data_IF_832712534699
#
_entry.id   IF_832712534699
#
_cell.length_a   1.000
_cell.length_b   1.000
_cell.length_c   1.000
_cell.angle_alpha   90.00
_cell.angle_beta   90.00
_cell.angle_gamma   90.00
#
_symmetry.space_group_name_H-M   'P 1'
#
loop_
_entity.id
_entity.type
_entity.pdbx_description
1 polymer ?
#
# COMPACT_ATOMS: atom_id res chain seq x y z
N UNK A 1 -24.81 6.90 -10.77
CA UNK A 1 -23.63 6.97 -10.09
C UNK A 1 -23.85 7.49 -8.82
N UNK A 2 -23.45 7.31 -7.46
CA UNK A 2 -22.88 8.11 -6.28
C UNK A 2 -22.31 9.10 -6.07
N UNK A 3 -22.51 10.41 -6.90
CA UNK A 3 -21.66 11.06 -6.87
C UNK A 3 -20.77 11.63 -5.29
N UNK A 4 -21.27 11.39 -4.41
CA UNK A 4 -20.41 11.34 -3.26
C UNK A 4 -19.19 9.94 -2.97
N UNK A 5 -19.68 9.16 -3.64
CA UNK A 5 -18.67 8.15 -3.32
C UNK A 5 -17.33 8.32 -4.54
N UNK A 6 -17.27 8.95 -5.27
CA UNK A 6 -16.05 9.34 -6.05
C UNK A 6 -15.51 10.65 -5.75
N UNK A 7 -16.10 12.00 -4.67
CA UNK A 7 -15.36 12.65 -3.60
C UNK A 7 -14.73 11.86 -2.67
N UNK A 8 -15.11 11.08 -2.13
CA UNK A 8 -14.05 10.21 -1.13
C UNK A 8 -13.32 9.73 -1.67
N UNK A 9 -13.95 9.18 -2.80
CA UNK A 9 -12.27 8.24 -3.67
C UNK A 9 -11.14 9.06 -3.93
N UNK A 10 -11.55 10.21 -4.57
CA UNK A 10 -10.39 11.33 -5.09
C UNK A 10 -10.03 11.95 -3.68
N UNK A 11 -10.46 12.02 -2.92
CA UNK A 11 -9.76 12.60 -0.94
C UNK A 11 -9.25 11.17 -0.67
N UNK A 12 -9.28 10.16 -0.42
CA UNK A 12 -8.57 9.13 -0.36
C UNK A 12 -6.97 8.61 -1.44
N UNK A 13 -7.32 8.89 -2.19
CA UNK A 13 -5.84 8.94 -3.16
C UNK A 13 -4.51 10.14 -2.82
N UNK A 14 -5.42 11.30 -2.35
CA UNK A 14 -4.75 12.59 -1.78
C UNK A 14 -4.23 12.18 -0.60
N UNK A 15 -5.19 11.74 0.55
CA UNK A 15 -4.86 10.88 2.13
C UNK A 15 -3.85 10.02 1.44
N UNK A 16 -3.53 8.71 0.82
CA UNK A 16 -2.47 7.97 0.78
C UNK A 16 -1.40 8.56 -0.20
N UNK A 17 -1.77 9.51 -0.47
CA UNK A 17 -0.25 9.95 -1.30
C UNK A 17 1.13 10.97 -0.41
N UNK A 18 -0.44 11.93 0.47
CA UNK A 18 0.58 12.40 1.89
C UNK A 18 0.94 11.35 3.03
N UNK A 19 0.77 10.34 3.29
CA UNK A 19 1.00 9.66 3.44
C UNK A 19 2.16 8.86 3.58
N UNK A 20 2.11 8.38 1.97
CA UNK A 20 3.47 8.00 1.32
C UNK A 20 4.67 8.72 1.41
N UNK A 21 4.61 10.17 1.08
CA UNK A 21 5.57 11.48 1.01
C UNK A 21 5.92 11.85 2.86
N UNK A 22 4.96 11.41 3.35
CA UNK A 22 5.89 11.47 5.15
C UNK A 22 6.55 10.21 5.50
N UNK A 23 6.41 9.23 4.74
CA UNK A 23 6.90 7.49 5.51
C UNK A 23 8.19 7.34 4.81
N UNK A 24 8.04 8.30 3.31
CA UNK A 24 9.59 8.36 3.23
C UNK A 24 10.05 9.02 3.49
N UNK A 25 9.88 10.24 3.48
CA UNK A 25 10.87 11.45 4.01
C UNK A 25 11.45 10.86 5.86
N UNK A 26 10.59 10.55 6.61
CA UNK A 26 10.79 10.01 7.75
C UNK A 26 11.74 8.59 7.70
N UNK A 27 11.42 7.69 7.14
CA UNK A 27 12.61 6.79 6.55
C UNK A 27 13.67 6.97 6.27
N UNK A 28 13.98 8.01 5.37
CA UNK A 28 15.31 8.81 4.28
C UNK A 28 15.75 9.52 5.99
N UNK A 29 15.14 10.14 6.76
CA UNK A 29 16.00 11.04 7.45
C UNK A 29 16.29 9.78 8.84
N UNK A 30 15.85 9.07 9.09
CA UNK A 30 16.43 7.50 9.98
C UNK A 30 17.45 6.94 9.43
N UNK A 31 17.38 7.02 7.61
CA UNK A 31 18.36 5.90 7.36
C UNK A 31 17.80 4.88 7.46
N UNK A 32 16.63 4.67 7.41
CA UNK A 32 16.10 3.26 7.12
C UNK A 32 15.59 3.16 5.83
N UNK A 33 15.51 1.65 4.71
CA UNK A 33 14.96 1.26 3.55
C UNK A 33 13.34 1.47 3.74
N UNK A 34 12.91 2.16 3.03
CA UNK A 34 11.20 2.13 3.36
C UNK A 34 10.38 1.28 2.92
N UNK A 35 11.12 0.33 2.32
CA UNK A 35 10.43 -0.93 1.61
C UNK A 35 10.52 -2.04 2.73
N UNK A 36 11.36 -2.28 3.53
CA UNK A 36 12.24 -3.07 4.15
C UNK A 36 11.25 -2.91 5.26
N UNK A 37 10.97 -1.24 6.00
CA UNK A 37 10.24 -1.03 7.00
C UNK A 37 9.21 -1.42 7.32
N UNK A 38 8.40 -0.98 5.57
CA UNK A 38 7.29 -1.27 5.51
C UNK A 38 6.37 -2.74 5.70
N UNK A 39 7.51 -3.21 5.23
CA UNK A 39 7.03 -4.93 5.26
C UNK A 39 7.46 -5.47 6.63
N UNK A 40 8.19 -5.25 7.52
CA UNK A 40 8.11 -5.35 9.03
C UNK A 40 6.93 -4.76 9.98
N UNK A 41 6.54 -3.40 9.28
CA UNK A 41 5.47 -3.02 10.25
C UNK A 41 3.89 -3.50 9.64
N UNK A 42 4.15 -3.72 8.39
CA UNK A 42 3.05 -4.84 8.20
C UNK A 42 2.60 -6.01 8.73
N UNK A 43 4.01 -6.58 8.99
CA UNK A 43 3.98 -8.32 9.63
C UNK A 43 3.85 -8.00 11.21
N UNK A 44 4.44 -6.98 11.44
CA UNK A 44 4.02 -6.39 13.29
C UNK A 44 2.61 -5.87 13.49
N UNK A 45 1.94 -5.18 12.36
CA UNK A 45 0.30 -4.85 12.93
C UNK A 45 -0.71 -5.17 12.09
N UNK A 46 -0.30 -6.18 11.06
CA UNK A 46 -1.50 -6.78 10.19
C UNK A 46 -1.69 -7.97 10.23
N UNK A 47 -0.21 -8.39 10.08
CA UNK A 47 0.19 -9.71 9.78
C UNK A 47 0.92 -10.18 8.57
N UNK A 48 0.97 -11.50 8.23
CA UNK A 48 2.00 -12.03 6.78
C UNK A 48 2.04 -11.18 6.13
N UNK A 49 0.74 -11.06 5.42
CA UNK A 49 0.14 -10.69 3.74
C UNK A 49 -1.23 -9.03 4.30
N UNK A 50 -0.89 -8.45 3.04
CA UNK A 50 -2.19 -7.88 3.04
C UNK A 50 -3.00 -8.29 1.60
N UNK A 51 -4.47 -8.11 2.34
CA UNK A 51 -5.66 -8.36 1.39
C UNK A 51 -5.49 -7.53 -0.05
N UNK A 52 -5.29 -8.00 -0.82
CA UNK A 52 -5.77 -7.25 -2.27
C UNK A 52 -7.39 -7.79 -2.54
N UNK A 53 -7.58 -7.61 -4.05
CA UNK A 53 -6.54 -6.86 -4.85
C UNK A 53 -6.95 -4.95 -4.11
N UNK A 54 -5.55 -4.68 -5.04
CA UNK A 54 -5.38 -3.22 -4.55
C UNK A 54 -5.76 -2.42 -6.08
N UNK A 55 -6.03 -1.14 -6.02
CA UNK A 55 -6.32 -0.42 -7.05
C UNK A 55 -5.09 0.41 -7.15
N UNK A 56 -4.26 -0.52 -8.72
CA UNK A 56 -2.78 -0.14 -8.78
C UNK A 56 -2.74 1.19 -9.88
N UNK A 57 -4.03 1.74 -10.56
CA UNK A 57 -4.11 3.19 -10.80
C UNK A 57 -4.23 4.52 -9.77
N UNK A 58 -5.13 4.21 -8.83
CA UNK A 58 -5.07 4.90 -7.39
C UNK A 58 -3.56 4.60 -6.94
N UNK A 59 -2.66 3.76 -6.35
CA UNK A 59 -1.50 3.61 -5.70
C UNK A 59 -0.50 4.51 -6.70
N UNK A 60 -0.39 4.38 -8.33
CA UNK A 60 0.46 5.48 -9.22
C UNK A 60 0.02 6.91 -8.47
N UNK A 61 -0.92 7.51 -9.10
CA UNK A 61 -1.91 8.65 -8.08
C UNK A 61 -0.80 9.04 -6.68
N UNK A 62 -0.77 8.10 -6.14
CA UNK A 62 -0.37 8.44 -4.74
C UNK A 62 1.22 7.83 -4.44
N UNK A 63 1.40 8.18 -5.62
CA UNK A 63 3.21 8.40 -5.97
C UNK A 63 3.94 6.84 -5.66
N UNK A 64 3.01 5.90 -5.40
CA UNK A 64 4.09 4.81 -5.76
C UNK A 64 5.05 4.27 -6.47
N UNK A 65 6.19 4.16 -6.09
CA UNK A 65 6.77 3.42 -7.23
C UNK A 65 6.73 1.97 -7.36
N UNK A 66 7.65 1.36 -8.63
CA UNK A 66 7.13 0.44 -9.08
C UNK A 66 7.27 -0.61 -8.40
N UNK A 67 8.55 -0.51 -7.66
CA UNK A 67 8.89 -1.28 -6.02
C UNK A 67 7.83 -2.17 -5.24
N UNK A 68 7.32 -0.93 -5.71
CA UNK A 68 5.90 -1.00 -3.59
C UNK A 68 5.14 -1.47 -4.34
N UNK A 69 4.44 -1.20 -6.22
CA UNK A 69 3.50 -1.43 -6.37
C UNK A 69 3.54 -3.23 -6.77
N UNK A 70 5.10 -3.99 -7.35
CA UNK A 70 5.22 -4.99 -6.92
C UNK A 70 5.20 -5.61 -5.70
N UNK A 71 5.20 -5.20 -4.74
CA UNK A 71 5.07 -5.90 -3.63
C UNK A 71 3.78 -5.94 -2.90
N UNK A 72 3.26 -5.04 -3.52
CA UNK A 72 1.65 -4.39 -3.16
C UNK A 72 1.05 -6.04 -3.76
N UNK A 73 1.31 -6.07 -5.10
CA UNK A 73 0.82 -7.27 -6.23
C UNK A 73 1.24 -9.00 -5.47
N UNK A 74 2.77 -8.89 -4.60
CA UNK A 74 3.01 -10.27 -4.66
C UNK A 74 2.35 -10.52 -3.88
N UNK A 75 2.37 -9.90 -2.34
CA UNK A 75 1.80 -9.72 -1.15
C UNK A 75 0.39 -10.22 -1.27
N UNK A 76 -0.48 -9.34 -2.09
CA UNK A 76 -2.37 -10.10 -2.53
C UNK A 76 -2.11 -11.26 -2.91
N UNK A 77 -0.99 -11.69 -4.25
CA UNK A 77 -1.03 -13.02 -4.63
C UNK A 77 -0.65 -14.02 -3.10
N UNK A 78 0.13 -13.54 -2.30
CA UNK A 78 -0.03 -14.79 -1.43
C UNK A 78 -0.61 -15.11 -0.46
N UNK A 79 -1.57 -13.62 -0.28
CA UNK A 79 -2.50 -13.99 0.49
C UNK A 79 -3.49 -14.63 0.11
N UNK A 80 -3.41 -14.68 -1.45
CA UNK A 80 -4.76 -15.10 -2.24
C UNK A 80 -4.33 -17.02 -1.85
N UNK A 81 -3.03 -17.26 -2.54
CA UNK A 81 -2.83 -19.08 -2.39
C UNK A 81 -2.86 -19.41 -1.23
N UNK A 82 -2.62 -18.48 0.36
CA UNK A 82 -2.99 -19.24 1.76
C UNK A 82 -4.35 -19.37 1.51
N UNK A 83 -5.49 -18.62 1.45
CA UNK A 83 -7.13 -18.55 1.69
C UNK A 83 -7.33 -19.52 0.77
N UNK A 84 -7.08 -20.24 -0.34
CA UNK A 84 -7.46 -21.12 -1.42
C UNK A 84 -7.12 -22.73 -1.21
N UNK A 85 -6.25 -22.95 -0.11
CA UNK A 85 -6.18 -24.00 0.80
C UNK A 85 -7.00 -24.85 1.90
N UNK A 86 -7.98 -23.71 1.78
CA UNK A 86 -9.03 -23.93 3.19
C UNK A 86 -9.96 -24.69 2.74
#
# INVERSE_FOLDING_TARGET
MSDILDIIFTDEIGHVKIGNIWFHYLCQQRKLDSLITFDDLVKKHIGSELRGPFNIEARKLADFSKIELDYLQNSAKSYQAKNQSG
#
